data_IF_769168378653
#
_entry.id   IF_769168378653
#
_cell.length_a   1.000
_cell.length_b   1.000
_cell.length_c   1.000
_cell.angle_alpha   90.00
_cell.angle_beta   90.00
_cell.angle_gamma   90.00
#
_symmetry.space_group_name_H-M   'P 1'
#
loop_
_entity.id
_entity.type
_entity.pdbx_description
1 polymer ?
#
# COMPACT_ATOMS: atom_id res chain seq x y z
N UNK A 1 -20.94 -7.37 -0.18
CA UNK A 1 -20.81 -6.39 -0.07
C UNK A 1 -19.96 -5.25 -0.41
N UNK A 2 -20.08 -4.22 -0.09
CA UNK A 2 -18.79 -2.67 -0.20
C UNK A 2 -17.39 -2.97 0.63
N UNK A 3 -16.99 -3.92 1.76
CA UNK A 3 -16.31 -4.19 2.39
C UNK A 3 -15.63 -5.37 1.78
N UNK A 4 -15.82 -6.25 0.95
CA UNK A 4 -15.45 -7.14 0.33
C UNK A 4 -14.47 -6.80 -1.28
N UNK A 5 -15.73 -5.44 -1.99
CA UNK A 5 -14.84 -5.09 -3.31
C UNK A 5 -13.54 -4.56 -2.65
N UNK A 6 -13.53 -3.58 -1.69
CA UNK A 6 -12.54 -2.89 -1.16
C UNK A 6 -11.16 -3.79 -0.49
N UNK A 7 -11.27 -5.07 -0.31
CA UNK A 7 -10.49 -5.66 0.13
C UNK A 7 -9.71 -6.30 -0.98
N UNK A 8 -10.36 -6.64 -2.42
CA UNK A 8 -10.01 -6.91 -3.39
C UNK A 8 -9.38 -6.07 -4.28
N UNK A 9 -9.66 -4.28 -4.50
CA UNK A 9 -9.19 -3.24 -4.41
C UNK A 9 -7.76 -2.94 -4.36
N UNK A 10 -7.82 -2.97 -2.89
CA UNK A 10 -6.61 -2.64 -1.85
C UNK A 10 -5.68 -4.08 -2.16
N UNK A 11 -5.64 -5.55 -2.72
CA UNK A 11 -5.20 -6.51 -2.53
C UNK A 11 -4.67 -6.25 -4.07
N UNK A 12 -4.97 -6.12 -5.26
CA UNK A 12 -5.10 -5.45 -6.79
C UNK A 12 -3.72 -4.47 -6.42
N UNK A 13 -3.82 -3.59 -6.17
CA UNK A 13 -2.99 -2.31 -5.57
C UNK A 13 -1.81 -2.77 -5.11
N UNK A 14 -1.58 -3.52 -4.17
CA UNK A 14 -0.80 -3.86 -3.25
C UNK A 14 0.25 -4.81 -4.52
N UNK A 15 -0.46 -5.40 -5.23
CA UNK A 15 0.12 -6.49 -6.23
C UNK A 15 0.61 -5.21 -7.55
N UNK A 16 0.60 -4.65 -8.06
CA UNK A 16 0.33 -3.24 -8.67
C UNK A 16 1.63 -3.24 -8.15
N UNK A 17 1.70 -2.06 -7.09
CA UNK A 17 2.72 -1.29 -6.30
C UNK A 17 4.01 -2.94 -6.64
N UNK A 18 3.69 -4.01 -5.81
CA UNK A 18 5.08 -5.04 -5.61
C UNK A 18 5.98 -5.15 -7.28
N UNK A 19 4.92 -5.46 -8.00
CA UNK A 19 4.99 -5.15 -9.35
C UNK A 19 6.00 -4.33 -9.82
N UNK A 20 5.74 -3.00 -9.50
CA UNK A 20 5.96 -1.51 -9.77
C UNK A 20 7.68 -1.46 -9.31
N UNK A 21 7.52 -2.10 -8.39
CA UNK A 21 8.69 -2.19 -7.54
C UNK A 21 9.82 -2.58 -7.88
N UNK A 22 9.47 -4.60 -8.31
CA UNK A 22 10.23 -5.37 -9.33
C UNK A 22 11.00 -4.76 -10.55
N UNK A 23 10.09 -4.34 -11.46
CA UNK A 23 10.13 -3.37 -12.46
C UNK A 23 10.86 -2.48 -12.55
N UNK A 24 11.10 -1.93 -11.88
CA UNK A 24 11.98 -0.49 -11.36
C UNK A 24 13.60 -1.31 -11.36
N UNK A 25 13.07 -2.24 -10.26
CA UNK A 25 14.80 -2.97 -9.62
C UNK A 25 15.18 -3.82 -10.90
N UNK A 26 14.68 -4.49 -11.55
CA UNK A 26 14.61 -4.73 -13.09
C UNK A 26 15.47 -4.09 -13.87
N UNK A 27 15.38 -3.06 -14.67
CA UNK A 27 15.82 -1.86 -14.87
C UNK A 27 16.81 -1.50 -14.46
N UNK A 28 17.01 -0.83 -13.57
CA UNK A 28 18.56 -0.99 -12.52
C UNK A 28 19.74 -1.71 -12.33
N UNK A 29 19.15 -3.48 -12.80
CA UNK A 29 20.03 -4.74 -13.21
C UNK A 29 20.49 -4.01 -14.74
N UNK A 30 19.97 -3.95 -15.01
CA UNK A 30 20.37 -3.57 -16.87
C UNK A 30 20.91 -2.20 -17.29
N UNK A 31 20.57 -1.39 -16.42
CA UNK A 31 21.50 -0.29 -16.41
C UNK A 31 21.42 0.58 -14.45
N UNK A 32 23.18 0.22 -14.45
CA UNK A 32 23.38 0.41 -13.06
C UNK A 32 23.02 1.98 -12.42
N UNK A 33 23.23 2.45 -13.78
CA UNK A 33 22.98 3.78 -13.32
C UNK A 33 21.65 4.54 -12.93
N UNK A 34 20.65 3.96 -13.21
CA UNK A 34 19.16 4.58 -13.58
C UNK A 34 18.72 4.92 -11.66
N UNK A 35 19.15 3.81 -11.00
CA UNK A 35 19.12 3.98 -9.55
C UNK A 35 19.68 5.30 -9.02
N UNK A 36 20.52 6.02 -9.11
CA UNK A 36 21.32 7.00 -8.86
C UNK A 36 20.19 8.45 -9.88
N UNK A 37 20.56 8.21 -11.19
CA UNK A 37 19.83 9.41 -11.91
C UNK A 37 18.32 9.55 -11.61
N UNK A 38 17.31 8.64 -11.33
CA UNK A 38 15.84 8.44 -9.98
C UNK A 38 15.73 9.02 -8.90
N UNK A 39 16.87 8.72 -8.49
CA UNK A 39 17.04 9.18 -7.08
C UNK A 39 16.52 10.16 -6.00
N UNK A 40 16.69 11.20 -6.49
CA UNK A 40 16.28 12.81 -6.34
C UNK A 40 15.08 13.20 -7.05
N UNK A 41 14.17 12.60 -8.23
CA UNK A 41 13.13 12.27 -8.55
C UNK A 41 11.66 11.34 -7.60
N UNK A 42 12.42 10.62 -7.31
CA UNK A 42 11.69 9.24 -6.42
C UNK A 42 11.46 10.16 -4.86
N UNK A 43 12.20 10.56 -4.52
CA UNK A 43 12.27 11.28 -3.03
C UNK A 43 11.74 12.44 -3.34
N UNK A 44 11.70 13.09 -3.72
CA UNK A 44 10.49 14.30 -4.18
C UNK A 44 9.39 13.59 -4.25
N UNK A 45 9.08 12.82 -5.48
CA UNK A 45 7.65 12.68 -5.50
C UNK A 45 7.50 11.89 -4.05
N UNK A 46 7.76 10.78 -3.14
CA UNK A 46 7.39 10.67 -1.70
C UNK A 46 7.33 11.35 -0.78
N UNK A 47 8.17 12.43 -0.67
CA UNK A 47 7.52 13.80 -0.34
C UNK A 47 6.61 14.61 -0.80
N UNK A 48 6.05 14.60 -2.00
CA UNK A 48 4.56 15.44 -2.40
C UNK A 48 4.19 14.46 -1.80
N UNK A 49 3.90 13.00 -2.16
CA UNK A 49 2.58 12.04 -1.63
C UNK A 49 2.58 12.14 -0.20
N UNK A 50 3.34 12.11 1.01
CA UNK A 50 3.30 12.10 2.44
C UNK A 50 2.54 13.20 2.64
N UNK A 51 3.05 14.66 2.02
CA UNK A 51 2.34 15.73 2.14
C UNK A 51 0.81 15.93 1.66
N UNK A 52 0.81 15.11 0.52
CA UNK A 52 -0.83 14.93 0.32
C UNK A 52 -1.74 14.21 0.88
N UNK A 53 -1.28 13.21 1.30
CA UNK A 53 -1.71 11.92 2.21
C UNK A 53 -2.18 12.70 3.56
N UNK A 54 -1.10 13.48 4.08
CA UNK A 54 -0.89 14.15 5.95
C UNK A 54 -2.01 15.12 5.65
N UNK A 55 -2.45 16.16 4.62
CA UNK A 55 -3.60 16.84 4.38
C UNK A 55 -4.99 16.29 4.07
N UNK A 56 -4.86 15.03 3.84
CA UNK A 56 -6.21 14.24 2.95
C UNK A 56 -6.36 13.54 4.74
N UNK A 57 -6.02 13.36 5.40
CA UNK A 57 -6.03 12.97 7.20
C UNK A 57 -6.53 14.20 7.59
N UNK A 58 -5.78 15.20 7.75
CA UNK A 58 -6.00 16.47 8.28
C UNK A 58 -7.67 16.74 8.36
N UNK A 59 -7.93 16.47 6.63
CA UNK A 59 -9.38 16.55 6.49
C UNK A 59 -10.44 15.80 7.03
N UNK A 60 -10.19 14.61 6.90
CA UNK A 60 -10.59 13.19 7.09
C UNK A 60 -10.85 13.70 8.66
N UNK A 61 -10.24 13.97 9.70
CA UNK A 61 -9.88 13.73 11.12
C UNK A 61 -10.19 15.53 11.55
N UNK A 62 -11.08 16.17 10.48
CA UNK A 62 -11.67 17.62 11.25
C UNK A 62 -12.54 17.50 12.15
N UNK A 63 -12.95 16.67 12.31
CA UNK A 63 -14.16 16.82 13.28
C UNK A 63 -13.80 16.21 14.69
N UNK A 64 -12.62 15.08 14.82
CA UNK A 64 -11.87 14.56 16.10
C UNK A 64 -11.48 13.47 15.46
N UNK A 65 -10.94 12.65 16.49
CA UNK A 65 -10.47 11.08 15.79
C UNK A 65 -11.65 10.36 16.14
N UNK A 66 -11.33 9.35 15.09
CA UNK A 66 -12.98 8.27 15.03
C UNK A 66 -12.20 6.90 16.07
N UNK A 67 -13.07 6.29 16.69
CA UNK A 67 -13.08 5.26 17.61
C UNK A 67 -11.96 4.30 16.93
N UNK A 68 -11.35 4.05 18.16
CA UNK A 68 -9.97 3.14 17.73
C UNK A 68 -9.05 3.77 16.19
N UNK A 69 -9.41 4.78 16.01
CA UNK A 69 -8.27 5.28 14.86
C UNK A 69 -7.85 6.65 15.11
N UNK A 70 -6.69 7.00 15.51
CA UNK A 70 -6.35 8.76 15.57
C UNK A 70 -5.34 9.16 14.14
N UNK A 71 -6.13 9.95 13.48
CA UNK A 71 -4.96 10.78 12.80
C UNK A 71 -3.46 10.55 13.15
N UNK A 72 -3.24 11.10 14.60
CA UNK A 72 -1.70 10.81 14.09
C UNK A 72 -0.91 9.47 14.34
N UNK A 73 -1.88 8.27 14.59
CA UNK A 73 -1.16 7.09 14.31
C UNK A 73 -1.37 6.56 12.70
N UNK A 74 -2.28 7.29 11.76
CA UNK A 74 -2.43 6.61 10.69
C UNK A 74 -1.07 7.80 10.10
N UNK A 75 -0.98 8.75 10.26
CA UNK A 75 -0.24 9.32 9.66
C UNK A 75 1.26 8.78 9.86
N UNK A 76 2.04 8.44 11.02
CA UNK A 76 3.31 7.38 11.60
C UNK A 76 2.83 6.04 11.20
N UNK A 77 2.19 5.21 10.57
CA UNK A 77 1.63 4.74 9.62
C UNK A 77 2.35 4.63 8.27
N UNK A 78 1.75 5.76 7.56
CA UNK A 78 1.93 6.04 6.13
C UNK A 78 3.40 6.69 5.84
N UNK A 79 4.13 7.19 7.13
CA UNK A 79 5.66 7.24 6.59
C UNK A 79 6.14 5.94 6.84
N UNK A 80 5.98 5.36 7.75
CA UNK A 80 6.23 3.56 7.80
C UNK A 80 6.16 2.97 7.02
N UNK A 81 5.31 3.05 6.18
CA UNK A 81 4.67 2.42 4.81
C UNK A 81 5.75 3.08 3.69
N UNK A 82 5.75 4.33 3.49
CA UNK A 82 6.74 4.86 2.81
C UNK A 82 8.04 4.50 2.67
N UNK A 83 8.62 4.28 3.64
CA UNK A 83 9.98 3.48 3.68
C UNK A 83 10.29 2.68 3.45
N UNK A 84 9.38 1.73 3.51
CA UNK A 84 9.56 0.40 2.93
C UNK A 84 9.61 0.46 1.81
N UNK A 85 8.83 1.20 1.00
CA UNK A 85 8.79 1.55 -0.50
C UNK A 85 9.76 1.97 -0.75
N UNK A 86 10.10 2.95 -0.24
CA UNK A 86 11.67 3.05 -0.78
C UNK A 86 12.79 2.36 -0.86
N UNK A 87 13.14 1.22 0.19
CA UNK A 87 13.55 0.41 0.75
C UNK A 87 12.97 -0.80 -0.75
N UNK A 88 11.95 -0.86 -0.64
CA UNK A 88 11.83 -1.90 -1.90
C UNK A 88 11.97 -1.42 -3.43
N UNK A 89 11.93 -0.04 -3.49
CA UNK A 89 12.87 0.16 -4.93
C UNK A 89 14.33 0.25 -4.84
N UNK A 90 15.01 0.18 -3.55
CA UNK A 90 16.44 -0.28 -3.74
C UNK A 90 17.19 1.19 -2.74
N UNK A 91 16.85 1.99 -2.50
CA UNK A 91 17.00 2.98 -1.75
C UNK A 91 17.25 2.86 -0.11
N UNK A 92 18.23 2.03 0.41
CA UNK A 92 18.64 1.49 1.43
C UNK A 92 19.11 2.68 2.35
N UNK A 93 19.33 3.67 2.18
CA UNK A 93 19.90 4.73 3.06
C UNK A 93 19.35 5.61 3.66
N UNK A 94 19.31 5.41 4.98
CA UNK A 94 18.39 5.75 6.20
C UNK A 94 18.41 7.33 6.32
N UNK A 95 19.13 7.88 5.38
CA UNK A 95 19.19 9.16 4.97
C UNK A 95 18.14 9.76 4.16
N UNK A 96 17.51 9.18 3.98
CA UNK A 96 16.27 8.96 3.00
C UNK A 96 14.73 9.10 3.36
N UNK A 97 14.81 8.46 4.89
CA UNK A 97 13.56 7.52 5.21
C UNK A 97 13.07 9.23 5.86
N UNK A 98 11.55 8.72 6.00
CA UNK A 98 10.71 9.79 7.13
C UNK A 98 10.89 9.24 8.45
N UNK A 99 11.46 10.27 8.97
CA UNK A 99 10.87 10.00 10.85
C UNK A 99 9.52 10.00 11.07
N UNK A 100 9.48 8.75 11.62
CA UNK A 100 8.16 8.02 12.50
C UNK A 100 8.05 7.73 13.92
N UNK A 101 6.80 7.73 14.32
CA UNK A 101 7.15 6.89 16.08
C UNK A 101 6.72 5.68 15.68
N UNK A 102 7.21 4.60 15.76
CA UNK A 102 7.14 3.46 15.44
C UNK A 102 5.76 2.55 16.54
N UNK A 103 5.75 3.20 17.50
CA UNK A 103 4.71 2.41 18.84
C UNK A 103 2.79 3.34 18.10
N UNK A 104 3.19 4.65 17.74
CA UNK A 104 1.96 4.94 17.24
C UNK A 104 1.81 4.47 16.01
N UNK A 105 2.88 4.21 14.83
CA UNK A 105 2.93 3.22 13.47
C UNK A 105 2.13 1.88 13.80
N UNK A 106 2.59 0.96 14.84
CA UNK A 106 2.23 -0.17 15.23
C UNK A 106 0.88 -0.44 15.30
N UNK A 107 0.02 0.35 16.30
CA UNK A 107 -0.97 0.36 16.13
C UNK A 107 -2.32 0.22 14.82
N UNK A 108 -1.75 0.70 13.74
CA UNK A 108 -1.82 -0.05 12.75
C UNK A 108 -1.50 -1.25 11.89
N UNK A 109 -1.02 -2.66 12.72
CA UNK A 109 -0.53 -3.36 11.62
C UNK A 109 -1.76 -4.45 11.73
N UNK A 110 -2.67 -4.53 12.36
CA UNK A 110 -3.83 -5.34 11.69
C UNK A 110 -4.33 -4.82 10.45
N UNK A 111 -3.66 -3.55 9.87
CA UNK A 111 -4.16 -3.31 8.27
C UNK A 111 -3.04 -4.16 7.38
N UNK A 112 -2.13 -4.47 7.59
CA UNK A 112 -1.14 -5.21 7.20
C UNK A 112 -1.90 -6.72 6.58
N UNK A 113 -2.82 -7.63 7.68
CA UNK A 113 -3.66 -8.32 7.68
C UNK A 113 -4.67 -8.67 6.81
N UNK A 114 -5.15 -7.07 6.63
CA UNK A 114 -6.54 -7.39 5.93
C UNK A 114 -6.02 -6.83 3.97
N UNK A 115 -5.20 -6.50 4.18
CA UNK A 115 -4.32 -5.71 2.69
C UNK A 115 -3.29 -6.97 2.24
N UNK A 116 -3.23 -7.81 2.76
CA UNK A 116 -2.51 -9.36 2.13
C UNK A 116 -1.10 -9.86 3.50
N UNK A 117 -1.20 -9.94 4.47
CA UNK A 117 -0.66 -10.79 5.00
C UNK A 117 -0.85 -12.16 4.98
N UNK A 118 -1.21 -12.70 3.96
CA UNK A 118 -1.10 -14.06 3.22
C UNK A 118 0.01 -13.91 2.34
N UNK A 119 1.03 -14.83 2.87
CA UNK A 119 2.33 -15.57 1.88
C UNK A 119 1.37 -15.30 0.52
N UNK A 120 1.69 -14.59 -0.47
CA UNK A 120 2.38 -14.61 -1.75
C UNK A 120 2.54 -16.08 -2.42
N UNK A 121 1.10 -16.84 -2.67
CA UNK A 121 1.51 -17.70 -3.42
C UNK A 121 1.45 -17.31 -4.85
N UNK A 122 2.78 -17.38 -5.78
CA UNK A 122 2.76 -16.67 -6.81
C UNK A 122 1.35 -16.72 -7.65
N UNK A 123 1.19 -15.35 -7.99
CA UNK A 123 0.14 -15.20 -9.15
C UNK A 123 -0.55 -16.46 -10.00
N UNK A 124 0.91 -17.01 -10.77
CA UNK A 124 0.69 -17.64 -11.49
C UNK A 124 0.72 -19.39 -11.10
N UNK A 125 0.79 -19.61 -10.07
CA UNK A 125 0.63 -20.79 -9.34
C UNK A 125 -0.51 -21.13 -8.92
N UNK A 126 -1.26 -19.78 -8.44
CA UNK A 126 -3.17 -20.34 -7.91
C UNK A 126 -3.83 -19.62 -8.98
N UNK A 127 -4.50 -20.99 -9.43
CA UNK A 127 -5.57 -20.16 -10.54
C UNK A 127 -6.27 -19.30 -9.37
N UNK A 128 -7.13 -18.20 -9.45
CA UNK A 128 -8.03 -17.39 -9.12
C UNK A 128 -9.12 -18.07 -9.03
N UNK A 129 -9.27 -19.31 -7.78
CA UNK A 129 -10.69 -19.82 -7.70
C UNK A 129 -11.59 -19.24 -7.39
N UNK A 130 -11.12 -18.20 -6.36
CA UNK A 130 -12.08 -17.31 -5.93
C UNK A 130 -13.40 -16.18 -7.03
N UNK A 131 -12.58 -16.09 -8.12
CA UNK A 131 -13.17 -15.11 -9.04
C UNK A 131 -14.66 -16.27 -10.03
N UNK A 132 -14.36 -17.73 -9.91
CA UNK A 132 -15.30 -18.29 -10.76
C UNK A 132 -16.36 -18.93 -9.40
N UNK A 133 -16.32 -18.73 -8.11
CA UNK A 133 -17.41 -19.04 -7.64
C UNK A 133 -18.79 -17.89 -7.08
N UNK A 134 -18.49 -16.69 -8.20
CA UNK A 134 -19.46 -15.60 -7.58
C UNK A 134 -20.66 -15.80 -8.80
N UNK A 135 -20.77 -16.61 -9.66
CA UNK A 135 -21.60 -16.91 -10.75
C UNK A 135 -22.35 -18.11 -10.78
N UNK A 136 -22.69 -19.52 -9.65
CA UNK A 136 -23.64 -20.25 -9.35
C UNK A 136 -23.75 -19.94 -8.02
N UNK A 137 -25.04 -19.49 -8.40
CA UNK A 137 -25.84 -19.35 -7.27
C UNK A 137 -26.82 -18.04 -6.94
N UNK A 138 -26.77 -17.05 -7.52
CA UNK A 138 -27.59 -16.32 -7.43
C UNK A 138 -28.48 -15.83 -8.47
N UNK A 139 -29.69 -16.84 -8.42
CA UNK A 139 -30.97 -16.55 -9.65
C UNK A 139 -31.08 -14.65 -9.10
N UNK A 140 -31.03 -13.92 -10.41
CA UNK A 140 -31.40 -12.79 -10.38
C UNK A 140 -33.12 -12.71 -10.46
N UNK A 141 -33.74 -13.62 -10.13
CA UNK A 141 -35.33 -13.74 -10.73
C UNK A 141 -35.75 -12.88 -9.33
N UNK A 142 -35.35 -13.05 -8.09
CA UNK A 142 -36.37 -12.06 -6.76
C UNK A 142 -36.12 -10.62 -6.24
N UNK A 143 -35.95 -9.82 -7.53
CA UNK A 143 -35.54 -8.78 -7.57
C UNK A 143 -36.78 -7.81 -8.21
N UNK A 144 -37.75 -8.31 -8.63
CA UNK A 144 -39.12 -7.92 -8.85
C UNK A 144 -40.09 -7.65 -8.66
#
# INVERSE_FOLDING_TARGET
>A
GIGQQMKWSVRDESLHSKMGCKLFRHMCQEDNSLLNKCKKDVINAAHTMLKAEERYIDKMFEQGDIENLKAYDLKQFIRKRLNEKIVELGYSNQREHFEFDEIAASNLDWFYHLTGGHTHTDFFVVRPTDYSKANEGEDFEDIW
#
